data_IF_969801736827
#
_entry.id   IF_969801736827
#
_cell.length_a   1.000
_cell.length_b   1.000
_cell.length_c   1.000
_cell.angle_alpha   90.00
_cell.angle_beta   90.00
_cell.angle_gamma   90.00
#
_symmetry.space_group_name_H-M   'P 1'
#
loop_
_entity.id
_entity.type
_entity.pdbx_description
1 polymer ?
#
# COMPACT_ATOMS: atom_id res chain seq x y z
N UNK A 1 -37.45 28.96 -60.30
CA UNK A 1 -37.70 28.40 -58.68
C UNK A 1 -36.64 27.25 -58.04
N UNK A 2 -37.29 25.80 -59.20
CA UNK A 2 -36.06 24.64 -58.81
C UNK A 2 -34.92 24.76 -59.38
N UNK A 3 -33.96 25.60 -59.90
CA UNK A 3 -32.90 25.52 -59.84
C UNK A 3 -31.94 26.31 -59.08
N UNK A 4 -32.22 27.28 -58.51
CA UNK A 4 -31.67 27.90 -57.01
C UNK A 4 -32.02 27.11 -55.48
N UNK A 5 -33.23 26.64 -55.76
CA UNK A 5 -32.85 25.24 -54.85
C UNK A 5 -32.15 24.35 -54.47
N UNK A 6 -31.75 23.82 -55.89
CA UNK A 6 -30.86 22.44 -56.00
C UNK A 6 -29.06 23.20 -56.02
N UNK A 7 -29.17 24.44 -56.29
CA UNK A 7 -27.63 25.62 -56.36
C UNK A 7 -27.42 25.16 -54.50
N UNK A 8 -28.22 26.32 -53.74
CA UNK A 8 -28.38 26.13 -52.39
C UNK A 8 -28.11 25.08 -51.73
N UNK A 9 -29.02 23.82 -51.80
CA UNK A 9 -28.43 22.66 -51.56
C UNK A 9 -27.30 22.16 -51.68
N UNK A 10 -26.87 22.52 -52.89
CA UNK A 10 -25.01 22.02 -53.40
C UNK A 10 -24.25 22.59 -52.38
N UNK A 11 -24.55 24.00 -52.86
CA UNK A 11 -23.25 25.02 -52.06
C UNK A 11 -23.51 24.66 -50.30
N UNK A 12 -24.49 23.97 -49.74
CA UNK A 12 -24.91 23.71 -48.28
C UNK A 12 -23.91 22.93 -47.75
N UNK A 13 -24.39 21.98 -48.63
CA UNK A 13 -23.68 20.17 -48.66
C UNK A 13 -22.13 20.68 -48.51
N UNK A 14 -21.80 21.13 -50.15
CA UNK A 14 -20.40 21.59 -49.95
C UNK A 14 -19.03 22.65 -48.79
N UNK A 15 -20.08 23.40 -48.41
CA UNK A 15 -19.91 24.05 -46.92
C UNK A 15 -19.64 22.60 -45.55
N UNK A 16 -21.22 21.89 -45.58
CA UNK A 16 -20.83 21.22 -44.19
C UNK A 16 -19.59 20.38 -44.49
N UNK A 17 -19.17 19.64 -45.86
CA UNK A 17 -17.98 18.57 -46.03
C UNK A 17 -16.79 19.77 -46.03
N UNK A 18 -16.64 20.73 -46.14
CA UNK A 18 -15.60 21.74 -46.03
C UNK A 18 -14.95 21.74 -44.50
N UNK A 19 -16.50 22.41 -43.61
CA UNK A 19 -16.40 22.42 -42.41
C UNK A 19 -15.85 21.27 -41.79
N UNK A 20 -16.53 19.76 -42.13
CA UNK A 20 -16.05 18.45 -41.34
C UNK A 20 -14.72 18.36 -41.92
N UNK A 21 -14.03 18.67 -43.19
CA UNK A 21 -12.65 18.28 -43.51
C UNK A 21 -11.34 18.70 -42.38
N UNK A 22 -12.10 19.98 -42.34
CA UNK A 22 -11.09 21.27 -41.42
C UNK A 22 -11.18 20.77 -39.84
N UNK A 23 -12.36 20.54 -39.68
CA UNK A 23 -12.58 20.40 -38.06
C UNK A 23 -12.41 18.53 -37.42
N UNK A 24 -12.73 18.02 -38.01
CA UNK A 24 -12.50 16.57 -38.04
C UNK A 24 -10.98 16.02 -37.30
N UNK A 25 -10.12 16.12 -38.37
CA UNK A 25 -8.97 16.39 -37.95
C UNK A 25 -8.15 16.90 -36.72
N UNK A 26 -8.93 18.22 -36.55
CA UNK A 26 -8.56 18.75 -35.32
C UNK A 26 -8.52 18.17 -34.22
N UNK A 27 -10.00 17.89 -33.87
CA UNK A 27 -10.77 17.23 -33.06
C UNK A 27 -9.78 15.93 -32.57
N UNK A 28 -9.80 14.93 -33.66
CA UNK A 28 -9.06 13.56 -33.73
C UNK A 28 -7.86 13.58 -33.25
N UNK A 29 -7.00 15.09 -33.41
CA UNK A 29 -5.53 14.98 -32.97
C UNK A 29 -5.65 15.35 -31.75
N UNK A 30 -6.63 15.90 -31.33
CA UNK A 30 -6.28 16.57 -29.62
C UNK A 30 -7.19 15.36 -29.13
N UNK A 31 -7.64 14.25 -29.28
CA UNK A 31 -8.11 13.13 -28.74
C UNK A 31 -7.34 12.46 -28.45
N UNK A 32 -6.45 12.08 -29.42
CA UNK A 32 -5.37 11.08 -29.43
C UNK A 32 -4.35 11.72 -28.53
N UNK A 33 -4.13 13.30 -28.73
CA UNK A 33 -2.75 13.70 -27.34
C UNK A 33 -3.05 13.54 -26.12
N UNK A 34 -4.30 14.03 -25.85
CA UNK A 34 -5.43 13.71 -24.64
C UNK A 34 -5.09 12.46 -23.85
N UNK A 35 -4.92 10.82 -25.01
CA UNK A 35 -5.29 9.81 -24.49
C UNK A 35 -4.03 9.07 -24.28
N UNK A 36 -2.93 10.01 -24.91
CA UNK A 36 -1.48 9.41 -24.79
C UNK A 36 -0.88 10.07 -23.81
N UNK A 37 -1.35 11.14 -23.22
CA UNK A 37 -0.77 11.99 -22.15
C UNK A 37 -1.36 11.39 -20.62
N UNK A 38 -2.58 11.30 -21.37
CA UNK A 38 -3.43 10.92 -20.13
C UNK A 38 -3.06 8.68 -19.83
N UNK A 39 -2.52 8.03 -20.52
CA UNK A 39 -1.71 6.65 -20.83
C UNK A 39 -0.68 7.02 -20.33
N UNK A 40 0.61 7.84 -20.37
CA UNK A 40 1.74 8.22 -19.88
C UNK A 40 1.94 8.42 -18.32
N UNK A 41 1.03 9.41 -18.10
CA UNK A 41 1.02 9.78 -16.78
C UNK A 41 0.65 8.89 -15.66
N UNK A 42 -0.31 7.68 -15.97
CA UNK A 42 -0.98 6.72 -15.72
C UNK A 42 0.35 5.92 -15.49
N UNK A 43 0.74 5.43 -16.29
CA UNK A 43 2.30 4.19 -16.17
C UNK A 43 2.88 4.80 -15.44
N UNK A 44 3.28 6.20 -15.33
CA UNK A 44 4.65 6.58 -14.66
C UNK A 44 3.94 6.69 -13.08
N UNK A 45 2.77 6.46 -12.85
CA UNK A 45 2.44 6.52 -11.29
C UNK A 45 2.68 5.30 -10.82
N UNK A 46 1.87 4.17 -11.66
CA UNK A 46 1.99 3.06 -11.43
C UNK A 46 3.42 2.57 -11.61
N UNK A 47 3.91 2.43 -12.14
CA UNK A 47 5.60 1.96 -12.17
C UNK A 47 6.43 2.79 -10.17
N UNK A 48 5.89 3.65 -9.91
CA UNK A 48 6.32 4.19 -8.87
C UNK A 48 5.45 3.16 -7.99
N UNK A 49 4.45 3.63 -7.47
CA UNK A 49 3.84 2.41 -6.73
C UNK A 49 3.98 0.87 -6.58
N UNK A 50 4.02 0.33 -7.90
CA UNK A 50 4.36 -0.85 -8.06
C UNK A 50 5.77 -0.91 -7.23
N UNK A 51 6.72 -0.40 -7.46
CA UNK A 51 7.86 -0.05 -6.82
C UNK A 51 8.12 0.14 -5.53
N UNK A 52 7.45 1.11 -4.84
CA UNK A 52 7.17 1.38 -3.47
C UNK A 52 6.42 0.05 -2.78
N UNK A 53 5.53 -0.61 -3.92
CA UNK A 53 4.88 -1.81 -3.00
C UNK A 53 5.72 -3.28 -3.17
N UNK A 54 6.56 -3.04 -4.02
CA UNK A 54 7.51 -4.12 -3.86
C UNK A 54 8.41 -4.16 -2.84
N UNK A 55 9.15 -2.77 -3.02
CA UNK A 55 10.33 -2.43 -1.52
C UNK A 55 9.27 -3.09 -0.45
N UNK A 56 8.47 -2.47 0.11
CA UNK A 56 7.50 -2.67 1.36
C UNK A 56 7.55 -4.05 1.44
N UNK A 57 6.62 -4.61 0.98
CA UNK A 57 6.63 -6.12 0.87
C UNK A 57 8.04 -6.55 0.91
N UNK A 58 8.98 -6.94 0.42
CA UNK A 58 10.16 -7.30 0.64
C UNK A 58 10.96 -7.24 1.76
N UNK A 59 10.51 -6.13 2.28
CA UNK A 59 11.29 -5.71 3.55
C UNK A 59 10.56 -6.09 4.56
N UNK A 60 9.28 -6.31 4.56
CA UNK A 60 8.14 -6.59 5.58
C UNK A 60 8.44 -8.47 5.38
N UNK A 61 8.75 -8.92 4.59
CA UNK A 61 8.66 -10.17 4.52
C UNK A 61 10.02 -10.93 4.65
N UNK A 62 11.65 -10.10 4.28
CA UNK A 62 12.39 -10.33 5.30
C UNK A 62 12.96 -10.18 6.69
N UNK A 63 11.79 -9.13 7.50
CA UNK A 63 12.22 -8.33 8.52
C UNK A 63 12.26 -9.94 9.91
N UNK A 64 11.07 -10.43 9.79
CA UNK A 64 11.80 -11.76 10.47
C UNK A 64 12.80 -12.32 10.68
N UNK A 65 13.48 -12.67 9.32
CA UNK A 65 14.38 -13.71 9.20
C UNK A 65 15.53 -12.69 9.49
N UNK A 66 15.46 -11.32 8.84
CA UNK A 66 16.72 -10.32 9.42
C UNK A 66 16.79 -10.13 11.10
N UNK A 67 15.48 -10.08 11.83
CA UNK A 67 15.70 -10.04 13.13
C UNK A 67 15.83 -11.32 13.82
N UNK A 68 15.55 -12.75 13.35
CA UNK A 68 15.85 -14.17 13.62
C UNK A 68 17.87 -14.23 13.57
N UNK A 69 18.25 -13.62 12.41
CA UNK A 69 19.77 -13.54 12.37
C UNK A 69 20.75 -12.48 13.15
N UNK A 70 20.10 -11.44 13.57
CA UNK A 70 20.49 -10.39 14.46
C UNK A 70 20.44 -10.92 16.04
N UNK A 71 19.10 -11.10 16.35
CA UNK A 71 18.83 -12.04 17.97
C UNK A 71 20.18 -13.15 17.93
N UNK A 72 20.66 -14.09 16.98
CA UNK A 72 21.55 -14.99 17.58
C UNK A 72 22.87 -14.42 17.61
N UNK A 73 23.07 -13.10 17.09
CA UNK A 73 24.52 -12.66 17.31
C UNK A 73 24.72 -12.23 18.74
N UNK A 74 23.74 -11.35 18.96
CA UNK A 74 23.90 -10.21 20.28
C UNK A 74 22.33 -10.75 20.93
N UNK A 75 22.30 -11.69 21.56
CA UNK A 75 21.39 -12.34 22.16
C UNK A 75 20.69 -11.13 23.27
N UNK A 76 19.70 -10.70 23.05
CA UNK A 76 18.67 -10.15 23.97
C UNK A 76 18.59 -10.04 25.64
N UNK A 77 18.66 -11.62 25.88
CA UNK A 77 19.24 -12.46 26.99
C UNK A 77 19.77 -13.95 26.82
N UNK A 78 21.08 -13.24 27.66
CA UNK A 78 21.81 -14.14 28.29
C UNK A 78 21.43 -14.95 28.69
N UNK A 79 21.50 -16.03 28.27
CA UNK A 79 21.38 -17.56 28.56
C UNK A 79 21.92 -18.27 29.52
N UNK A 80 22.99 -17.79 30.22
CA UNK A 80 24.32 -18.19 31.26
C UNK A 80 23.63 -17.12 32.36
N UNK A 81 23.13 -15.85 32.43
CA UNK A 81 22.48 -14.88 33.24
C UNK A 81 20.77 -15.74 33.77
N UNK A 82 20.50 -15.22 34.67
CA UNK A 82 19.25 -15.57 35.92
C UNK A 82 18.27 -14.65 34.94
N UNK A 83 17.45 -14.78 34.45
CA UNK A 83 16.27 -13.98 33.32
C UNK A 83 15.78 -12.53 34.97
N UNK A 84 15.47 -11.43 34.58
CA UNK A 84 15.07 -10.82 35.52
C UNK A 84 14.07 -10.83 36.14
N UNK A 85 14.23 -10.43 37.74
CA UNK A 85 12.93 -11.39 38.30
C UNK A 85 11.78 -10.64 37.84
N UNK A 86 11.77 -9.63 37.12
CA UNK A 86 10.16 -9.28 36.04
C UNK A 86 10.00 -10.11 35.41
N UNK A 87 10.38 -10.86 34.87
CA UNK A 87 10.56 -12.07 33.32
C UNK A 87 11.09 -13.80 34.39
N UNK A 88 11.10 -13.44 35.52
CA UNK A 88 11.11 -15.07 36.57
C UNK A 88 10.17 -14.77 37.73
N UNK A 89 9.48 -13.93 38.29
CA UNK A 89 8.63 -13.65 38.79
C UNK A 89 7.05 -14.48 38.58
N UNK A 90 7.43 -15.69 38.00
CA UNK A 90 6.24 -16.42 38.50
C UNK A 90 5.93 -16.65 39.61
N UNK A 91 5.93 -15.93 40.76
CA UNK A 91 5.18 -16.36 42.27
C UNK A 91 4.27 -17.31 41.99
N UNK A 92 3.91 -18.31 42.61
CA UNK A 92 3.10 -19.48 43.08
C UNK A 92 1.73 -18.91 42.72
N UNK A 93 1.32 -17.80 42.70
CA UNK A 93 0.98 -16.98 42.62
C UNK A 93 0.18 -15.93 41.59
N UNK A 94 1.27 -15.57 40.60
CA UNK A 94 0.94 -14.56 39.22
C UNK A 94 0.10 -14.60 38.59
N UNK A 95 -0.91 -15.70 38.65
CA UNK A 95 -2.11 -15.87 37.46
C UNK A 95 -2.93 -16.83 38.15
N UNK A 96 -3.02 -16.57 39.36
CA UNK A 96 -4.42 -17.39 39.99
C UNK A 96 -5.37 -16.75 40.96
N UNK A 97 -5.79 -15.74 41.00
CA UNK A 97 -6.05 -14.66 41.43
C UNK A 97 -6.53 -14.68 43.10
N UNK A 98 -6.13 -16.42 43.66
CA UNK A 98 -5.73 -16.67 44.95
C UNK A 98 -5.11 -15.75 45.41
N UNK A 99 -4.83 -14.62 47.26
CA UNK A 99 -4.36 -15.16 47.97
C UNK A 99 -3.82 -16.44 49.07
N UNK A 100 -5.02 -17.44 48.36
CA UNK A 100 -5.16 -18.34 49.86
C UNK A 100 -4.24 -19.54 49.68
N UNK A 101 -3.16 -19.50 48.44
CA UNK A 101 -2.13 -20.41 48.77
C UNK A 101 -1.34 -19.27 49.06
N UNK A 102 -0.08 -19.75 49.92
CA UNK A 102 0.62 -18.57 50.43
C UNK A 102 1.34 -19.63 51.24
N UNK A 103 2.54 -19.53 52.41
CA UNK A 103 3.51 -20.44 52.87
C UNK A 103 2.49 -20.51 53.97
N UNK A 104 2.32 -21.87 54.56
CA UNK A 104 1.19 -21.78 55.52
C UNK A 104 2.00 -21.27 57.08
N UNK A 105 0.98 -20.54 57.66
CA UNK A 105 1.55 -20.04 58.64
C UNK A 105 2.28 -20.69 59.72
N UNK A 106 2.06 -22.13 59.44
CA UNK A 106 3.17 -23.08 60.54
C UNK A 106 4.59 -23.35 60.24
N UNK A 107 5.06 -22.44 58.83
CA UNK A 107 6.26 -22.86 58.09
C UNK A 107 7.33 -21.68 58.82
N UNK A 108 6.63 -20.50 59.23
CA UNK A 108 7.59 -19.44 59.40
C UNK A 108 7.65 -18.83 61.14
N UNK A 109 8.79 -19.40 61.77
CA UNK A 109 8.49 -18.57 63.19
C UNK A 109 9.12 -17.12 62.96
N UNK A 110 8.29 -16.52 63.37
CA UNK A 110 8.72 -15.02 63.37
C UNK A 110 9.79 -15.05 64.08
N UNK A 111 10.50 -13.89 63.63
CA UNK A 111 11.53 -13.54 64.42
C UNK A 111 11.69 -11.93 64.56
#
# INVERSE_FOLDING_TARGET
>A
MVKNIEKMVVTMMANQRQLRIHFQPIIRRQIIYWSITAILMSRKRNAIVATGLLAFASAGLAFPFYMASRSSRTPVIDSSKPLPPQATFRGPYINTGSRDVGPDHQTYPKK
#
